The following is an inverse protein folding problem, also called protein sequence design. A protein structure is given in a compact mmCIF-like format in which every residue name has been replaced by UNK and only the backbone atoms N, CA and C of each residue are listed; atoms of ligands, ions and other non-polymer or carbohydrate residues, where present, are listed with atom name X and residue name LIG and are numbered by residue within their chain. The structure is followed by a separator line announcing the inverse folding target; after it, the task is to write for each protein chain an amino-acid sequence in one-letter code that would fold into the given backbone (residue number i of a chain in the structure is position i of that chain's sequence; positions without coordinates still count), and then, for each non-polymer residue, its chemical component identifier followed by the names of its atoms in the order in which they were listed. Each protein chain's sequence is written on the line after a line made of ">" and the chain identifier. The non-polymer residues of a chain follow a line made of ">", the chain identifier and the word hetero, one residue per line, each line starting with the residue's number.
data_IF_737288233913
#
_entry.id   IF_737288233913
#
_cell.length_a   1.000
_cell.length_b   1.000
_cell.length_c   1.000
_cell.angle_alpha   90.00
_cell.angle_beta   90.00
_cell.angle_gamma   90.00
#
_symmetry.space_group_name_H-M   'P 1'
#
loop_
_entity.id
_entity.type
_entity.pdbx_description
1 polymer ?
#
# COMPACT_ATOMS: atom_id res chain seq x y z
N UNK A 1 -9.90 11.26 -1.52
CA UNK A 1 -8.27 11.18 -2.24
C UNK A 1 -6.99 11.68 -1.70
N UNK A 2 -6.86 12.89 -0.59
CA UNK A 2 -5.88 13.28 0.42
C UNK A 2 -5.22 12.73 1.29
N UNK A 3 -6.95 11.34 2.36
CA UNK A 3 -6.31 10.55 2.73
C UNK A 3 -5.55 8.95 2.15
N UNK A 4 -5.82 9.03 0.71
CA UNK A 4 -4.69 8.13 0.55
C UNK A 4 -3.56 8.08 -0.29
N UNK A 5 -3.29 9.59 -0.70
CA UNK A 5 -2.42 9.90 -0.98
C UNK A 5 -0.96 9.92 0.04
N UNK A 6 -1.75 10.31 1.37
CA UNK A 6 -1.10 10.69 2.41
C UNK A 6 -0.41 9.28 3.16
N UNK A 7 -1.04 8.44 3.58
CA UNK A 7 -1.16 7.11 3.86
C UNK A 7 -0.97 5.91 3.23
N UNK A 8 -1.09 5.81 2.07
CA UNK A 8 -1.34 5.10 0.87
C UNK A 8 -2.82 4.40 0.78
N UNK A 9 -2.83 3.86 -0.24
CA UNK A 9 -4.27 2.86 -0.40
C UNK A 9 -4.34 1.43 0.72
N UNK A 10 -5.76 1.51 0.88
CA UNK A 10 -5.49 0.43 1.52
C UNK A 10 -6.52 -0.56 0.86
N UNK A 11 -5.80 -1.37 0.41
CA UNK A 11 -7.14 -2.58 -0.77
C UNK A 11 -7.27 -3.66 0.08
N UNK A 12 -9.18 -3.58 -0.12
CA UNK A 12 -9.64 -5.37 0.75
C UNK A 12 -9.70 -5.43 -0.18
N UNK A 13 -9.30 -6.93 -0.50
CA UNK A 13 -9.30 -7.84 -1.32
C UNK A 13 -10.73 -9.09 -1.05
N UNK A 14 -11.60 -9.49 -1.65
CA UNK A 14 -12.36 -10.27 -1.80
C UNK A 14 -12.78 -11.05 -2.96
N UNK A 15 -12.73 -12.31 -2.79
CA UNK A 15 -13.48 -13.40 -4.01
C UNK A 15 -15.00 -13.71 -3.81
N UNK A 16 -15.38 -13.49 -5.61
CA UNK A 16 -16.67 -13.93 -5.40
C UNK A 16 -16.80 -14.38 -6.80
N UNK A 17 -17.08 -16.31 -6.28
CA UNK A 17 -16.82 -17.35 -7.41
C UNK A 17 -15.02 -17.17 -7.96
N UNK A 18 -15.33 -16.98 -9.62
CA UNK A 18 -14.02 -16.84 -9.98
C UNK A 18 -13.58 -15.69 -10.52
N UNK A 19 -14.11 -14.61 -9.52
CA UNK A 19 -13.73 -13.46 -9.82
C UNK A 19 -13.27 -12.80 -8.48
N UNK A 20 -11.82 -12.41 -8.20
CA UNK A 20 -11.33 -11.31 -7.65
C UNK A 20 -11.47 -9.72 -7.69
N UNK A 21 -12.26 -9.55 -6.32
CA UNK A 21 -12.53 -7.97 -6.66
C UNK A 21 -11.38 -7.30 -5.58
N UNK A 22 -11.27 -5.96 -5.32
CA UNK A 22 -10.40 -5.61 -4.65
C UNK A 22 -11.08 -3.71 -4.55
N UNK A 23 -11.13 -3.08 -3.53
CA UNK A 23 -11.53 -1.87 -3.19
C UNK A 23 -10.97 -0.87 -2.27
N UNK A 24 -10.40 0.32 -2.18
CA UNK A 24 -9.81 0.75 -0.92
C UNK A 24 -11.26 0.96 -0.03
N UNK A 25 -11.05 0.69 1.13
CA UNK A 25 -11.65 0.98 2.54
C UNK A 25 -11.66 2.17 2.55
N UNK A 26 -10.65 3.20 2.25
CA UNK A 26 -10.71 4.46 2.50
C UNK A 26 -12.16 5.23 1.31
N UNK A 27 -12.87 4.29 0.90
CA UNK A 27 -14.09 5.43 0.44
C UNK A 27 -13.11 6.41 -1.13
N UNK A 28 -11.65 6.37 -1.78
CA UNK A 28 -11.60 6.75 -2.51
C UNK A 28 -11.58 6.61 -4.26
N UNK A 29 -12.52 5.61 -4.21
CA UNK A 29 -12.88 5.38 -5.61
C UNK A 29 -11.75 3.91 -6.34
N UNK A 30 -10.95 4.13 -5.87
CA UNK A 30 -9.60 3.17 -6.04
C UNK A 30 -9.88 1.61 -5.99
N UNK A 31 -9.89 1.21 -7.24
CA UNK A 31 -10.10 -0.34 -6.94
C UNK A 31 -10.48 -1.19 -8.09
N UNK A 32 -10.86 -2.47 -8.28
CA UNK A 32 -10.84 -3.58 -9.48
C UNK A 32 -10.96 -4.69 -9.44
N UNK A 33 -11.37 -5.33 -10.29
CA UNK A 33 -12.07 -6.98 -10.57
C UNK A 33 -10.67 -7.22 -11.45
N UNK A 34 -10.69 -8.68 -11.01
CA UNK A 34 -9.97 -9.72 -11.53
C UNK A 34 -10.61 -11.08 -12.54
N UNK A 35 -11.18 -11.76 -12.92
CA UNK A 35 -11.41 -12.93 -13.51
C UNK A 35 -9.67 -13.98 -13.71
N UNK A 36 -10.42 -15.10 -12.86
CA UNK A 36 -9.53 -16.22 -12.83
C UNK A 36 -10.44 -17.62 -13.57
N UNK A 37 -9.58 -18.31 -14.20
CA UNK A 37 -10.35 -19.43 -14.66
C UNK A 37 -10.91 -20.62 -13.34
N UNK A 38 -10.82 -20.52 -12.38
CA UNK A 38 -11.25 -21.51 -10.95
C UNK A 38 -11.83 -20.34 -9.87
N UNK A 39 -12.76 -20.66 -8.98
CA UNK A 39 -12.97 -20.10 -7.99
C UNK A 39 -12.20 -19.88 -6.74
N UNK A 40 -11.22 -21.12 -7.18
CA UNK A 40 -10.37 -22.03 -5.75
C UNK A 40 -9.10 -20.75 -6.18
N UNK A 41 -8.46 -20.74 -7.35
CA UNK A 41 -7.56 -19.94 -7.81
C UNK A 41 -7.88 -17.94 -7.07
N UNK A 42 -9.21 -17.55 -7.11
CA UNK A 42 -9.68 -16.44 -6.81
C UNK A 42 -10.13 -16.53 -5.22
N UNK A 43 -10.22 -17.52 -4.46
CA UNK A 43 -9.95 -17.40 -3.17
C UNK A 43 -8.61 -18.01 -3.04
N UNK A 44 -7.56 -18.49 -3.72
CA UNK A 44 -6.68 -18.46 -3.24
C UNK A 44 -5.81 -17.52 -3.14
N UNK A 45 -5.60 -16.18 -3.96
CA UNK A 45 -5.16 -14.62 -4.56
C UNK A 45 -6.04 -13.75 -3.35
N UNK A 46 -7.20 -13.91 -3.00
CA UNK A 46 -7.71 -13.08 -2.17
C UNK A 46 -7.38 -13.29 -1.13
N UNK A 47 -6.66 -14.25 -0.30
CA UNK A 47 -6.45 -14.73 1.03
C UNK A 47 -4.95 -14.51 1.17
N UNK A 48 -4.47 -14.60 -0.10
CA UNK A 48 -2.79 -14.20 0.23
C UNK A 48 -2.65 -12.78 0.09
N UNK A 49 -3.19 -12.28 -0.84
CA UNK A 49 -3.74 -10.77 -1.07
C UNK A 49 -3.71 -9.97 0.45
N UNK A 50 -4.65 -10.26 1.16
CA UNK A 50 -5.60 -9.93 2.35
C UNK A 50 -4.54 -10.02 3.46
N UNK A 51 -3.68 -11.55 3.45
CA UNK A 51 -2.63 -11.55 4.81
C UNK A 51 -1.41 -10.39 4.14
N UNK A 52 -0.94 -10.15 3.01
CA UNK A 52 0.25 -9.09 2.62
C UNK A 52 -0.25 -8.02 2.64
N UNK A 53 -1.64 -7.14 2.85
CA UNK A 53 -2.10 -5.69 3.58
C UNK A 53 -1.56 -6.22 4.89
N UNK A 54 -2.04 -7.10 5.74
CA UNK A 54 -1.57 -7.54 7.00
C UNK A 54 0.07 -6.73 7.38
N UNK A 55 0.66 -7.57 6.60
CA UNK A 55 2.08 -7.35 6.52
C UNK A 55 2.74 -5.77 6.55
N UNK A 56 1.67 -5.03 5.27
CA UNK A 56 2.43 -4.34 4.51
C UNK A 56 2.08 -2.64 6.21
N UNK A 57 0.89 -3.30 6.80
CA UNK A 57 0.36 -2.83 7.82
C UNK A 57 1.24 -2.51 8.94
N UNK A 58 2.65 -3.16 8.91
CA UNK A 58 3.45 -3.68 9.79
C UNK A 58 4.97 -2.83 9.44
N UNK A 59 5.04 -2.22 8.29
CA UNK A 59 5.86 -1.56 8.00
C UNK A 59 5.94 -0.58 9.66
N UNK A 60 7.00 -0.14 9.90
CA UNK A 60 7.16 0.79 11.15
C UNK A 60 7.44 1.71 9.91
N UNK A 61 6.88 2.89 9.72
CA UNK A 61 7.13 4.69 9.57
C UNK A 61 8.58 5.14 10.62
N UNK A 62 8.61 4.54 11.52
CA UNK A 62 9.56 4.65 12.93
C UNK A 62 10.83 4.43 12.31
N UNK A 63 11.19 3.49 11.50
CA UNK A 63 12.76 3.21 10.86
C UNK A 63 12.98 4.19 9.72
N UNK A 64 12.61 4.56 8.87
CA UNK A 64 12.94 5.79 8.05
C UNK A 64 13.26 7.11 8.40
N UNK A 65 12.45 7.61 9.57
CA UNK A 65 12.75 9.39 10.20
C UNK A 65 14.35 9.09 10.22
N UNK A 66 14.94 8.42 10.60
CA UNK A 66 16.57 9.19 11.13
C UNK A 66 17.08 9.04 9.94
N UNK A 67 16.86 8.60 8.75
CA UNK A 67 17.20 8.77 7.58
C UNK A 67 17.34 10.15 6.43
N UNK A 68 15.87 10.58 6.79
CA UNK A 68 15.38 11.94 6.50
C UNK A 68 15.89 13.37 6.95
N UNK A 69 15.73 12.72 8.20
CA UNK A 69 16.83 14.35 8.95
C UNK A 69 18.52 14.03 8.40
N UNK A 70 18.95 13.16 8.04
CA UNK A 70 20.37 13.17 7.64
C UNK A 70 20.31 13.62 6.40
N UNK A 71 19.62 13.48 5.28
CA UNK A 71 19.58 13.48 4.13
C UNK A 71 19.24 15.87 4.25
N UNK A 72 18.39 16.16 5.13
CA UNK A 72 17.60 17.65 5.38
C UNK A 72 19.50 18.20 5.45
N UNK A 73 20.17 18.13 6.57
CA UNK A 73 21.17 18.35 7.21
C UNK A 73 22.46 18.36 6.49
N UNK A 74 22.72 17.18 5.41
CA UNK A 74 23.95 17.38 4.75
C UNK A 74 23.54 18.18 3.61
N UNK A 75 22.65 18.12 3.03
CA UNK A 75 21.96 19.63 1.73
C UNK A 75 22.43 20.83 2.23
N UNK A 76 21.90 20.83 3.75
CA UNK A 76 22.29 22.53 4.31
C UNK A 76 23.84 22.76 4.32
N UNK A 77 24.86 21.39 4.57
CA UNK A 77 26.16 21.77 4.48
C UNK A 77 27.06 21.89 3.19
N UNK A 78 26.42 21.87 2.13
CA UNK A 78 26.45 21.99 0.86
C UNK A 78 26.81 23.92 0.46
N UNK A 79 26.58 24.53 1.01
CA UNK A 79 26.27 25.87 1.09
C UNK A 79 27.41 27.21 1.33
N UNK A 80 28.74 26.29 1.13
CA UNK A 80 29.47 27.75 1.54
C UNK A 80 29.02 28.53 0.37
N UNK A 81 28.33 29.84 1.19
CA UNK A 81 28.58 30.81 0.59
C UNK A 81 29.65 31.37 0.98
N UNK A 82 30.05 32.20 -0.84
CA UNK A 82 30.94 32.91 -1.07
C UNK A 82 32.29 32.57 -1.70
#
# INVERSE_FOLDING_TARGET
>A
MLRCTLLGHRHRFHAHGATLRWQCERGCGDGGSKDYLTEREAAMFAAAFDRRDQLGERAPLIGLFPLRLARLVRDHTRQPTR
#
